data_IF_749243871398
#
_entry.id   IF_749243871398
#
_cell.length_a   1.000
_cell.length_b   1.000
_cell.length_c   1.000
_cell.angle_alpha   90.00
_cell.angle_beta   90.00
_cell.angle_gamma   90.00
#
_symmetry.space_group_name_H-M   'P 1'
#
loop_
_entity.id
_entity.type
_entity.pdbx_description
1 polymer ?
#
# COMPACT_ATOMS: atom_id res chain seq x y z
N UNK A 1 -9.66 0.19 -6.30
CA UNK A 1 -9.54 -1.12 -5.65
C UNK A 1 -9.71 -1.13 -4.18
N UNK A 2 -9.64 -2.13 -3.38
CA UNK A 2 -9.91 -2.01 -1.68
C UNK A 2 -8.63 -2.18 -1.28
N UNK A 3 -8.21 -2.11 -0.15
CA UNK A 3 -7.12 -2.15 0.81
C UNK A 3 -6.44 -3.64 0.67
N UNK A 4 -7.18 -4.69 0.59
CA UNK A 4 -7.02 -5.89 0.38
C UNK A 4 -6.25 -6.03 -0.95
N UNK A 5 -6.53 -5.85 -2.02
CA UNK A 5 -6.41 -5.53 -3.05
C UNK A 5 -5.24 -5.25 -3.55
N UNK A 6 -4.77 -3.43 -2.83
CA UNK A 6 -3.71 -3.21 -3.32
C UNK A 6 -2.32 -3.95 -2.29
N UNK A 7 -2.68 -4.23 -1.12
CA UNK A 7 -1.59 -5.60 -0.53
C UNK A 7 -1.25 -6.86 -1.19
N UNK A 8 -2.38 -7.48 -1.76
CA UNK A 8 -2.06 -8.53 -2.56
C UNK A 8 -1.36 -8.05 -4.06
N UNK A 9 -1.82 -6.92 -4.44
CA UNK A 9 -1.02 -6.62 -5.39
C UNK A 9 0.36 -6.08 -5.67
N UNK A 10 1.04 -5.85 -4.25
CA UNK A 10 2.19 -4.90 -3.48
C UNK A 10 2.96 -6.36 -2.82
N UNK A 11 2.11 -7.31 -2.29
CA UNK A 11 2.84 -8.68 -2.18
C UNK A 11 3.84 -9.11 -3.28
N UNK A 12 2.43 -9.56 -4.78
CA UNK A 12 2.75 -10.07 -5.60
C UNK A 12 4.10 -9.37 -6.43
N UNK A 13 4.10 -7.80 -6.28
CA UNK A 13 5.49 -7.52 -6.31
C UNK A 13 6.99 -7.58 -5.79
N UNK A 14 6.76 -8.33 -4.29
CA UNK A 14 8.13 -8.26 -3.79
C UNK A 14 7.66 -7.36 -2.64
N UNK A 15 7.04 -6.34 -2.31
CA UNK A 15 6.30 -6.06 -1.29
C UNK A 15 5.79 -6.69 0.27
N UNK A 16 6.38 -7.00 1.34
CA UNK A 16 6.20 -7.58 2.28
C UNK A 16 5.60 -6.54 3.57
N UNK A 17 4.63 -6.91 4.25
CA UNK A 17 4.06 -6.51 5.46
C UNK A 17 5.21 -6.45 6.45
N UNK A 18 5.39 -5.16 6.82
CA UNK A 18 6.27 -5.66 7.97
C UNK A 18 5.68 -4.99 9.45
N UNK A 19 5.31 -4.23 9.61
CA UNK A 19 4.48 -4.01 10.55
C UNK A 19 2.87 -2.57 10.54
N UNK A 20 2.40 -2.78 11.62
CA UNK A 20 1.06 -1.69 11.94
C UNK A 20 0.69 -1.20 12.90
N UNK A 21 1.18 0.41 12.99
CA UNK A 21 0.72 1.12 13.73
C UNK A 21 -0.67 2.10 13.76
N UNK A 22 -1.61 1.82 14.63
CA UNK A 22 -3.20 2.34 13.88
C UNK A 22 -3.46 1.90 12.75
N UNK A 23 -3.79 3.36 11.87
CA UNK A 23 -4.44 3.15 10.61
C UNK A 23 -3.15 2.90 9.50
N UNK A 24 -1.96 3.07 9.95
CA UNK A 24 -0.37 3.21 9.35
C UNK A 24 -0.54 1.58 8.80
N UNK A 25 -0.02 1.15 7.72
CA UNK A 25 0.60 0.02 7.47
C UNK A 25 1.89 0.58 6.85
N UNK A 26 3.28 -0.47 7.42
CA UNK A 26 4.61 -0.22 6.54
C UNK A 26 4.50 -1.59 6.10
N UNK A 27 4.74 -1.04 4.34
CA UNK A 27 5.47 -2.07 3.79
C UNK A 27 6.77 -1.90 3.34
N UNK A 28 7.23 -3.21 3.35
CA UNK A 28 8.80 -3.16 3.14
C UNK A 28 9.60 -3.44 2.06
N UNK A 29 9.84 -3.13 1.02
CA UNK A 29 11.22 -3.60 -0.41
C UNK A 29 12.15 -3.45 -0.68
N UNK A 30 13.12 -4.27 -0.06
CA UNK A 30 15.08 -3.91 -0.29
C UNK A 30 15.32 -2.83 -0.26
N UNK A 31 14.91 -3.17 1.60
CA UNK A 31 15.63 -1.84 2.51
C UNK A 31 14.53 -0.31 2.26
N UNK A 32 13.73 -0.31 1.28
CA UNK A 32 12.84 0.72 1.57
C UNK A 32 11.69 0.86 2.20
N UNK A 33 10.95 1.15 3.05
CA UNK A 33 9.68 1.50 3.67
C UNK A 33 8.86 2.50 3.34
N UNK A 34 7.37 1.99 3.50
CA UNK A 34 6.42 3.01 2.58
C UNK A 34 5.41 2.41 3.28
N UNK A 35 5.03 3.79 4.39
CA UNK A 35 4.06 3.97 5.03
C UNK A 35 2.42 4.00 4.18
N UNK A 36 1.55 3.14 4.17
CA UNK A 36 0.51 2.88 3.46
C UNK A 36 -1.06 3.80 4.42
N UNK A 37 -1.03 4.44 4.50
CA UNK A 37 -1.96 5.06 5.58
C UNK A 37 -3.46 4.83 4.95
N UNK A 38 -4.40 3.69 5.32
CA UNK A 38 -5.52 2.69 4.62
C UNK A 38 -6.43 3.04 5.85
N UNK A 39 -7.38 4.34 5.54
CA UNK A 39 -8.39 4.33 6.56
C UNK A 39 -9.57 4.25 5.68
N UNK A 40 -10.30 3.45 6.33
CA UNK A 40 -11.87 3.18 5.59
C UNK A 40 -11.99 1.55 4.90
N UNK A 41 -13.23 1.18 5.63
CA UNK A 41 -14.11 0.19 4.37
C UNK A 41 -14.23 0.14 2.81
N UNK A 42 -14.35 1.49 2.61
CA UNK A 42 -15.19 2.05 1.68
C UNK A 42 -13.59 2.36 0.60
N UNK A 43 -13.89 1.93 -0.72
CA UNK A 43 -12.57 2.14 -1.83
C UNK A 43 -12.13 3.58 -1.61
N UNK A 44 -10.93 2.64 -1.75
CA UNK A 44 -9.63 4.12 -1.77
C UNK A 44 -9.67 4.81 -2.82
N UNK A 45 -9.53 6.66 -2.42
CA UNK A 45 -9.78 7.37 -3.48
C UNK A 45 -8.60 7.27 -4.38
N UNK A 46 -8.67 7.82 -5.59
CA UNK A 46 -7.74 8.05 -6.88
C UNK A 46 -6.58 8.56 -6.08
N UNK A 47 -6.37 9.46 -5.56
CA UNK A 47 -5.40 10.32 -4.85
C UNK A 47 -4.36 9.57 -3.87
N UNK A 48 -5.08 8.71 -3.37
CA UNK A 48 -4.64 7.70 -2.48
C UNK A 48 -3.92 6.17 -3.09
N UNK A 49 -4.20 6.16 -4.12
CA UNK A 49 -4.22 4.90 -5.25
C UNK A 49 -2.55 5.41 -5.52
N UNK A 50 -2.98 6.85 -6.28
CA UNK A 50 -1.79 7.30 -6.84
C UNK A 50 -0.46 7.57 -6.20
N UNK A 51 -1.15 7.95 -5.11
CA UNK A 51 0.52 8.29 -4.07
C UNK A 51 1.02 6.69 -3.32
N UNK A 52 0.69 5.97 -3.46
CA UNK A 52 1.01 4.40 -3.10
C UNK A 52 2.09 3.76 -4.18
N UNK A 53 1.53 4.17 -5.71
CA UNK A 53 2.28 4.01 -6.85
C UNK A 53 2.93 4.55 -6.73
N UNK A 54 3.39 5.96 -6.44
CA UNK A 54 4.68 7.31 -6.80
C UNK A 54 5.43 6.58 -5.66
N UNK A 55 5.00 5.86 -4.51
CA UNK A 55 5.93 5.73 -3.33
C UNK A 55 6.67 4.10 -3.21
N UNK A 56 5.78 3.53 -4.27
CA UNK A 56 6.09 1.77 -4.34
C UNK A 56 6.94 1.42 -5.60
N UNK A 57 6.24 2.65 -7.11
CA UNK A 57 6.53 1.84 -8.14
C UNK A 57 5.65 1.17 -8.87
N UNK A 58 4.24 0.79 -8.08
CA UNK A 58 3.66 -0.72 -8.39
C UNK A 58 2.54 0.51 -9.43
N UNK A 59 1.82 0.03 -10.33
CA UNK A 59 0.65 0.48 -10.90
C UNK A 59 -0.44 -0.51 -10.25
N UNK A 60 -1.14 1.12 -9.66
CA UNK A 60 -2.57 0.08 -9.31
C UNK A 60 -4.08 0.32 -9.75
N UNK A 61 -3.79 1.63 -11.03
CA UNK A 61 -4.73 1.62 -11.80
C UNK A 61 -3.85 1.49 -13.20
#
# INVERSE_FOLDING_TARGET
>A
MNRKQIIKKLESEGWEFKHINGSHQIMGKKGKYVPITLHGSTGLGKSLVAKIEKLTGVKLQ
#
